data_IF_442681135181
#
_entry.id   IF_442681135181
#
_cell.length_a   1.000
_cell.length_b   1.000
_cell.length_c   1.000
_cell.angle_alpha   90.00
_cell.angle_beta   90.00
_cell.angle_gamma   90.00
#
_symmetry.space_group_name_H-M   'P 1'
#
loop_
_entity.id
_entity.type
_entity.pdbx_description
1 polymer ?
#
# COMPACT_ATOMS: atom_id res chain seq x y z
N UNK A 1 10.38 13.65 5.24
CA UNK A 1 9.80 12.45 5.81
C UNK A 1 10.00 11.43 4.68
N UNK A 2 9.99 11.51 3.40
CA UNK A 2 9.89 10.54 1.89
C UNK A 2 10.90 10.09 2.84
N UNK A 3 12.21 10.12 2.71
CA UNK A 3 13.72 9.10 2.89
C UNK A 3 13.56 7.89 3.82
N UNK A 4 13.01 8.42 5.00
CA UNK A 4 12.81 7.68 6.34
C UNK A 4 11.75 6.42 5.82
N UNK A 5 10.78 6.54 5.17
CA UNK A 5 9.77 5.82 4.88
C UNK A 5 10.36 4.80 3.58
N UNK A 6 11.59 5.36 3.67
CA UNK A 6 11.74 4.81 2.00
C UNK A 6 12.82 3.55 2.57
N UNK A 7 13.43 3.71 3.68
CA UNK A 7 14.20 3.04 4.45
C UNK A 7 14.03 1.76 5.37
N UNK A 8 12.12 1.95 5.20
CA UNK A 8 11.68 0.87 5.71
C UNK A 8 11.50 0.08 4.89
N UNK A 9 11.44 0.05 3.86
CA UNK A 9 11.01 -0.50 2.76
C UNK A 9 11.95 -2.00 2.65
N UNK A 10 13.21 -2.15 2.59
CA UNK A 10 14.49 -3.07 2.65
C UNK A 10 14.11 -4.27 4.00
N UNK A 11 13.55 -3.64 4.99
CA UNK A 11 13.00 -4.10 6.17
C UNK A 11 12.21 -4.93 6.11
N UNK A 12 11.22 -4.35 5.98
CA UNK A 12 9.27 -5.00 5.42
C UNK A 12 9.92 -6.14 4.88
N UNK A 13 10.45 -6.02 3.27
CA UNK A 13 10.62 -7.10 2.53
C UNK A 13 11.37 -8.08 2.95
N UNK A 14 12.50 -7.87 4.28
CA UNK A 14 13.46 -9.10 5.06
C UNK A 14 12.24 -9.75 5.53
N UNK A 15 11.36 -8.95 6.53
CA UNK A 15 10.56 -9.60 7.19
C UNK A 15 9.66 -10.43 6.45
N UNK A 16 8.60 -9.63 6.03
CA UNK A 16 7.73 -10.76 5.41
C UNK A 16 7.91 -11.66 4.51
N UNK A 17 9.43 -11.44 3.41
CA UNK A 17 9.63 -12.49 2.77
C UNK A 17 10.19 -13.52 3.89
N UNK A 18 10.77 -13.54 5.20
CA UNK A 18 10.90 -14.99 5.69
C UNK A 18 9.80 -15.52 6.23
N UNK A 19 8.69 -14.44 6.87
CA UNK A 19 7.64 -15.09 7.21
C UNK A 19 6.92 -15.43 6.09
N UNK A 20 7.08 -14.99 4.83
CA UNK A 20 6.55 -15.43 4.04
C UNK A 20 6.51 -17.08 3.43
N UNK A 21 7.69 -17.96 3.54
CA UNK A 21 8.51 -18.90 3.22
C UNK A 21 8.24 -19.72 4.17
N UNK A 22 7.86 -19.00 5.46
CA UNK A 22 7.40 -19.71 6.83
C UNK A 22 5.95 -20.32 6.99
N UNK A 23 5.24 -19.00 7.14
CA UNK A 23 3.60 -19.25 7.21
C UNK A 23 2.83 -19.72 5.95
N UNK A 24 3.55 -18.83 5.15
CA UNK A 24 2.92 -19.21 3.98
C UNK A 24 2.63 -17.29 3.25
N UNK A 25 2.47 -17.22 1.76
CA UNK A 25 2.56 -15.93 0.69
C UNK A 25 1.65 -15.46 1.64
N UNK A 26 0.10 -15.43 1.26
CA UNK A 26 -1.09 -15.12 1.38
C UNK A 26 -1.25 -14.48 2.57
N UNK A 27 -1.00 -14.94 4.16
CA UNK A 27 -1.37 -14.15 5.38
C UNK A 27 -0.52 -13.02 5.04
N UNK A 28 0.40 -13.17 4.84
CA UNK A 28 1.60 -12.02 4.84
C UNK A 28 1.70 -11.02 3.80
N UNK A 29 0.74 -11.03 2.63
CA UNK A 29 0.15 -10.13 1.36
C UNK A 29 -1.38 -9.68 2.00
N UNK A 30 -1.79 -10.02 2.72
CA UNK A 30 -3.00 -9.88 3.81
C UNK A 30 -2.37 -8.57 4.74
N UNK A 31 -1.53 -9.09 5.61
CA UNK A 31 -0.84 -8.45 6.57
C UNK A 31 -0.31 -7.28 6.12
N UNK A 32 1.13 -7.11 4.87
CA UNK A 32 1.34 -6.00 4.29
C UNK A 32 0.40 -4.81 3.55
N UNK A 33 -0.62 -5.34 3.27
CA UNK A 33 -1.75 -4.92 2.58
C UNK A 33 -2.61 -4.19 3.47
N UNK A 34 -2.65 -4.70 4.43
CA UNK A 34 -3.55 -3.92 5.94
C UNK A 34 -2.91 -3.05 6.44
N UNK A 35 -1.72 -3.46 6.57
CA UNK A 35 -0.74 -2.27 7.34
C UNK A 35 -0.68 -1.05 6.12
N UNK A 36 -0.05 -1.23 4.83
CA UNK A 36 0.30 0.11 4.20
C UNK A 36 -1.30 0.60 4.00
N UNK A 37 -1.99 0.13 4.20
CA UNK A 37 -3.81 0.64 3.57
C UNK A 37 -4.16 1.33 4.90
N UNK A 38 -4.00 0.80 6.11
CA UNK A 38 -4.61 1.33 7.19
C UNK A 38 -3.59 2.74 7.58
N UNK A 39 -2.18 2.92 6.99
CA UNK A 39 -1.22 3.36 7.10
C UNK A 39 -1.95 4.64 6.57
N UNK A 40 -2.18 4.80 5.22
CA UNK A 40 -2.60 5.46 4.35
C UNK A 40 -3.80 6.33 4.91
N UNK A 41 -4.69 5.45 5.11
CA UNK A 41 -5.99 6.21 5.73
C UNK A 41 -5.94 6.70 6.95
N UNK A 42 -5.66 6.98 7.87
CA UNK A 42 -4.70 7.61 9.02
C UNK A 42 -4.13 8.44 8.83
N UNK A 43 -3.69 8.77 7.77
CA UNK A 43 -2.86 10.31 7.16
C UNK A 43 -3.99 10.93 7.30
N UNK A 44 -5.12 10.84 6.63
CA UNK A 44 -6.38 11.72 6.74
C UNK A 44 -6.95 12.20 7.99
N UNK A 45 -6.86 11.70 8.71
CA UNK A 45 -6.96 11.97 10.41
C UNK A 45 -5.88 12.59 11.00
N UNK A 46 -4.73 12.94 10.81
CA UNK A 46 -3.67 13.67 10.87
C UNK A 46 -4.08 14.67 11.23
N UNK A 47 -3.74 15.82 12.44
CA UNK A 47 -3.99 17.32 13.08
C UNK A 47 -2.82 18.21 12.55
N UNK A 48 -3.57 19.23 11.55
CA UNK A 48 -2.13 20.08 10.91
C UNK A 48 -1.51 20.86 12.06
N UNK A 49 -0.43 20.87 11.66
CA UNK A 49 1.04 21.46 12.30
C UNK A 49 -0.03 23.16 12.78
N UNK A 50 -0.66 23.99 12.45
CA UNK A 50 -1.03 24.92 13.40
C UNK A 50 -1.70 24.08 14.60
N UNK A 51 -2.16 22.83 14.73
CA UNK A 51 -3.53 22.26 15.98
C UNK A 51 -1.53 21.81 17.06
N UNK A 52 -1.03 20.96 16.58
CA UNK A 52 0.01 20.00 17.51
C UNK A 52 1.27 20.40 17.48
N UNK A 53 1.58 21.74 16.37
CA UNK A 53 2.88 21.72 16.24
C UNK A 53 3.94 20.17 15.34
N UNK A 54 4.80 20.85 15.78
CA UNK A 54 5.89 19.55 15.92
C UNK A 54 5.42 18.01 15.72
N UNK A 55 4.69 17.73 17.11
CA UNK A 55 3.88 15.99 16.46
C UNK A 55 3.18 16.04 15.11
N UNK A 56 2.92 16.94 14.69
CA UNK A 56 2.35 16.56 13.01
C UNK A 56 2.88 15.88 12.54
N UNK A 57 4.64 16.32 11.85
CA UNK A 57 5.30 15.56 11.01
C UNK A 57 6.02 14.44 11.73
N UNK A 58 5.74 14.27 12.97
CA UNK A 58 6.37 12.77 13.63
C UNK A 58 5.68 12.08 13.61
N UNK A 59 4.18 12.46 13.99
CA UNK A 59 3.16 11.29 13.49
C UNK A 59 2.99 11.13 11.99
N UNK A 60 3.11 11.86 10.98
CA UNK A 60 3.42 11.79 9.71
C UNK A 60 4.21 10.71 9.44
N UNK A 61 5.65 11.21 9.95
CA UNK A 61 6.68 10.22 9.91
C UNK A 61 6.83 8.82 9.91
N UNK A 62 6.30 8.82 11.36
CA UNK A 62 5.99 7.72 11.63
C UNK A 62 5.08 6.81 10.77
N UNK A 63 3.67 7.14 10.41
CA UNK A 63 3.13 6.73 9.60
C UNK A 63 3.75 5.74 7.89
N UNK A 64 4.65 7.29 7.52
CA UNK A 64 5.32 6.76 6.47
C UNK A 64 6.45 5.32 6.82
N UNK A 65 6.97 5.49 7.49
CA UNK A 65 7.75 4.10 7.83
C UNK A 65 6.63 2.90 8.30
N UNK A 66 5.48 3.32 8.94
CA UNK A 66 4.80 1.85 9.10
C UNK A 66 4.31 1.49 7.45
N UNK A 67 3.61 2.62 6.52
CA UNK A 67 3.78 2.76 5.31
C UNK A 67 4.67 2.15 4.60
N UNK A 68 5.76 2.16 4.47
CA UNK A 68 6.94 1.63 3.45
C UNK A 68 7.37 0.60 4.21
N UNK A 69 7.59 0.13 5.42
CA UNK A 69 7.41 -1.47 5.94
C UNK A 69 6.44 -1.96 5.36
N UNK A 70 5.23 -1.91 5.47
CA UNK A 70 4.09 -2.82 4.63
C UNK A 70 4.53 -2.81 3.05
N UNK A 71 5.03 -1.41 2.86
CA UNK A 71 4.75 -1.44 1.01
C UNK A 71 6.46 -2.76 1.03
N UNK A 72 7.62 -2.64 1.53
CA UNK A 72 8.53 -3.91 1.53
C UNK A 72 8.19 -5.06 1.05
N UNK A 73 7.60 -5.70 1.89
CA UNK A 73 6.76 -6.88 1.65
C UNK A 73 5.85 -7.53 0.74
N UNK A 74 4.81 -6.20 0.45
CA UNK A 74 4.16 -5.99 -0.68
C UNK A 74 4.43 -6.40 -1.93
N UNK A 75 5.41 -5.68 -2.55
CA UNK A 75 5.63 -5.81 -4.02
C UNK A 75 6.79 -7.16 -4.21
N UNK A 76 7.49 -7.54 -3.39
CA UNK A 76 8.19 -8.81 -3.67
C UNK A 76 7.06 -9.76 -3.46
N UNK A 77 6.26 -10.10 -2.43
CA UNK A 77 5.16 -11.04 -2.15
C UNK A 77 4.44 -11.07 -3.35
N UNK A 78 3.72 -9.72 -3.96
CA UNK A 78 2.80 -9.62 -5.03
C UNK A 78 3.48 -10.60 -6.38
N UNK A 79 4.34 -10.52 -6.92
CA UNK A 79 5.43 -10.24 -7.85
C UNK A 79 5.66 -11.72 -7.88
N UNK A 80 6.33 -12.01 -6.80
CA UNK A 80 6.15 -14.29 -7.28
C UNK A 80 4.77 -14.76 -6.75
N UNK A 81 4.13 -14.35 -5.92
CA UNK A 81 2.67 -14.48 -6.40
C UNK A 81 2.35 -14.71 -8.03
N UNK A 82 2.44 -14.13 -8.35
CA UNK A 82 2.12 -13.76 -9.59
C UNK A 82 2.57 -14.60 -10.66
N UNK A 83 3.96 -15.44 -9.80
CA UNK A 83 4.76 -15.56 -10.89
C UNK A 83 4.73 -17.07 -10.57
N UNK A 84 3.97 -17.42 -9.65
CA UNK A 84 4.08 -19.24 -8.78
C UNK A 84 2.50 -19.03 -9.60
N UNK A 85 1.65 -18.38 -9.99
CA UNK A 85 0.57 -19.32 -10.38
C UNK A 85 0.30 -18.81 -11.82
N UNK A 86 1.34 -18.59 -12.90
CA UNK A 86 1.54 -18.43 -14.33
C UNK A 86 2.34 -19.06 -14.59
N UNK A 87 1.84 -20.35 -16.16
CA UNK A 87 2.58 -21.17 -16.14
C UNK A 87 4.18 -20.41 -16.57
N UNK A 88 5.41 -20.81 -16.99
CA UNK A 88 6.85 -20.85 -17.32
C UNK A 88 6.60 -19.75 -18.26
N UNK A 89 6.06 -19.78 -19.47
CA UNK A 89 6.17 -18.83 -20.73
C UNK A 89 5.54 -17.14 -20.60
N UNK A 90 4.64 -17.41 -19.49
CA UNK A 90 3.61 -16.40 -19.18
C UNK A 90 4.00 -15.05 -17.71
N UNK A 91 5.23 -16.10 -17.55
CA UNK A 91 5.50 -14.93 -15.59
C UNK A 91 6.02 -13.80 -16.13
N UNK A 92 6.52 -13.24 -16.99
CA UNK A 92 7.30 -12.11 -17.49
C UNK A 92 6.02 -11.10 -17.84
N UNK A 93 4.77 -11.43 -18.83
CA UNK A 93 3.58 -10.78 -18.57
C UNK A 93 3.20 -10.77 -17.43
N UNK A 94 2.64 -11.48 -16.61
CA UNK A 94 2.17 -11.58 -15.08
C UNK A 94 2.85 -10.39 -14.07
N UNK A 95 4.03 -10.81 -14.21
CA UNK A 95 5.15 -9.59 -13.37
C UNK A 95 5.21 -8.18 -13.84
N UNK A 96 4.65 -7.97 -15.73
CA UNK A 96 4.67 -6.95 -15.84
C UNK A 96 3.01 -5.91 -15.23
N UNK A 97 2.16 -6.74 -15.26
CA UNK A 97 0.54 -6.49 -14.42
C UNK A 97 0.90 -5.84 -13.09
N UNK A 98 1.81 -6.74 -12.44
CA UNK A 98 2.02 -6.31 -11.08
C UNK A 98 2.64 -5.12 -10.83
N UNK A 99 3.66 -4.41 -12.11
CA UNK A 99 4.14 -3.33 -12.43
C UNK A 99 3.56 -2.32 -12.71
N UNK A 100 2.44 -2.69 -13.62
CA UNK A 100 1.30 -1.77 -14.24
C UNK A 100 0.41 -1.26 -12.81
N UNK A 101 0.21 -1.50 -11.72
CA UNK A 101 -0.94 -1.74 -10.51
C UNK A 101 0.26 -0.13 -9.94
N UNK A 102 1.38 0.07 -10.08
CA UNK A 102 1.90 1.13 -9.46
C UNK A 102 1.32 2.50 -9.91
N UNK A 103 2.31 2.52 -11.71
CA UNK A 103 1.77 3.93 -12.30
C UNK A 103 -0.10 3.74 -12.35
N UNK A 104 -0.79 3.40 -12.71
CA UNK A 104 -2.28 3.03 -12.60
C UNK A 104 -2.64 3.80 -11.07
N UNK A 105 -2.09 2.88 -9.84
CA UNK A 105 -2.83 4.24 -8.58
C UNK A 105 -2.14 5.50 -8.64
N UNK A 106 -1.09 5.74 -8.73
CA UNK A 106 -0.49 7.70 -9.40
C UNK A 106 -1.37 7.67 -10.36
N UNK A 107 -2.06 7.64 -11.18
CA UNK A 107 -2.84 8.16 -12.32
C UNK A 107 -4.45 8.38 -11.04
N UNK A 108 -4.75 7.40 -10.98
CA UNK A 108 -6.04 7.20 -9.77
C UNK A 108 -5.96 8.65 -8.75
N UNK A 109 -4.69 8.37 -8.13
CA UNK A 109 -4.35 9.49 -7.16
C UNK A 109 -4.41 11.09 -7.35
N UNK A 110 -3.93 10.92 -8.59
CA UNK A 110 -3.87 12.56 -9.64
C UNK A 110 -5.26 12.70 -10.03
N UNK A 111 -6.15 12.03 -10.51
CA UNK A 111 -7.35 12.21 -10.57
C UNK A 111 -8.04 12.33 -9.81
N UNK A 112 -8.02 11.80 -8.67
CA UNK A 112 -8.85 12.18 -6.93
C UNK A 112 -8.59 13.45 -6.98
N UNK A 113 -7.30 13.60 -6.71
CA UNK A 113 -6.60 15.43 -5.88
C UNK A 113 -7.31 15.91 -7.58
N UNK A 114 -7.73 16.00 -8.48
CA UNK A 114 -7.70 16.74 -9.44
C UNK A 114 -9.55 17.07 -9.26
N UNK A 115 -10.10 16.41 -9.12
CA UNK A 115 -11.35 16.29 -8.96
C UNK A 115 -11.82 17.41 -7.63
N UNK A 116 -11.08 17.04 -6.53
CA UNK A 116 -11.57 17.25 -5.68
C UNK A 116 -10.63 18.94 -5.59
N UNK A 117 -9.85 19.40 -6.04
CA UNK A 117 -9.59 20.31 -6.41
C UNK A 117 -10.33 21.68 -7.72
N UNK A 118 -10.85 20.43 -8.67
CA UNK A 118 -11.94 21.13 -9.50
C UNK A 118 -13.71 21.50 -8.27
N UNK A 119 -13.55 20.98 -7.53
CA UNK A 119 -14.66 21.24 -7.00
C UNK A 119 -14.65 22.06 -5.96
N UNK A 120 -13.22 21.84 -4.37
CA UNK A 120 -13.26 23.21 -3.74
C UNK A 120 -13.10 24.23 -3.76
N UNK A 121 -12.00 24.14 -5.28
CA UNK A 121 -10.82 24.86 -5.60
C UNK A 121 -9.62 25.01 -4.74
N UNK A 122 -8.54 25.68 -5.39
CA UNK A 122 -7.05 25.06 -4.85
C UNK A 122 -7.33 25.38 -3.05
N UNK A 123 -8.06 26.42 -2.77
CA UNK A 123 -7.72 26.71 -1.34
C UNK A 123 -8.40 25.65 -0.40
N UNK A 124 -9.43 25.38 -0.79
CA UNK A 124 -10.04 24.66 0.07
C UNK A 124 -9.62 23.39 0.24
N UNK A 125 -9.22 22.91 -0.91
CA UNK A 125 -8.05 21.52 -1.20
C UNK A 125 -6.92 21.47 -0.21
N UNK A 126 -6.13 22.61 -0.14
CA UNK A 126 -5.20 23.09 0.68
C UNK A 126 -5.38 23.18 2.42
N UNK A 127 -6.59 24.02 2.69
CA UNK A 127 -7.13 23.70 4.14
C UNK A 127 -7.66 22.24 4.54
N UNK A 128 -8.50 22.42 3.40
CA UNK A 128 -8.88 20.16 4.33
C UNK A 128 -9.38 19.19 3.40
N UNK A 129 -9.24 19.68 2.02
CA UNK A 129 -9.71 19.12 0.88
C UNK A 129 -8.43 17.67 0.69
N UNK A 130 -7.71 17.84 0.99
CA UNK A 130 -6.40 17.04 0.67
C UNK A 130 -6.54 15.68 1.51
N UNK A 131 -7.73 15.56 2.78
CA UNK A 131 -7.99 14.34 3.41
C UNK A 131 -8.77 13.38 2.75
N UNK A 132 -9.54 14.24 1.80
CA UNK A 132 -10.70 13.07 1.27
C UNK A 132 -9.95 11.74 -0.12
N UNK A 133 -8.91 12.57 -0.65
CA UNK A 133 -8.17 11.02 -1.06
C UNK A 133 -7.71 9.79 -0.21
N UNK A 134 -7.33 10.46 0.81
CA UNK A 134 -6.67 9.47 2.33
C UNK A 134 -8.43 8.41 2.67
N UNK A 135 -9.23 9.52 2.87
CA UNK A 135 -10.37 8.43 3.22
C UNK A 135 -10.90 7.41 2.19
N UNK A 136 -11.34 8.17 0.82
CA UNK A 136 -11.35 7.32 -0.16
C UNK A 136 -10.58 5.80 -0.40
N UNK A 137 -9.46 5.76 0.59
CA UNK A 137 -8.34 4.68 0.20
C UNK A 137 -8.95 4.01 0.97
N UNK A 138 -10.07 3.73 1.89
CA UNK A 138 -11.17 2.77 2.47
C UNK A 138 -11.02 1.81 1.87
N UNK A 139 -11.76 1.98 0.57
CA UNK A 139 -12.85 1.51 -0.48
C UNK A 139 -11.61 0.30 -0.95
N UNK A 140 -10.46 1.21 -1.33
CA UNK A 140 -9.50 0.54 -1.82
C UNK A 140 -9.17 -0.66 -1.30
N UNK A 141 -9.11 -0.70 0.02
CA UNK A 141 -8.82 -1.25 1.54
C UNK A 141 -9.85 -2.43 1.40
N UNK A 142 -11.15 -2.25 1.56
CA UNK A 142 -11.85 -3.11 1.43
C UNK A 142 -11.97 -4.06 0.46
N UNK A 143 -11.84 -3.44 -1.09
CA UNK A 143 -11.90 -4.72 -2.08
C UNK A 143 -10.72 -4.96 -2.18
N UNK A 144 -9.43 -4.37 -1.92
CA UNK A 144 -8.06 -4.92 -2.29
C UNK A 144 -8.19 -6.58 -1.00
N UNK A 145 -8.65 -6.24 0.09
CA UNK A 145 -8.74 -7.23 1.14
C UNK A 145 -9.65 -8.52 1.18
N UNK A 146 -10.82 -8.16 0.18
CA UNK A 146 -12.21 -8.93 0.09
C UNK A 146 -11.37 -9.74 -1.38
N UNK A 147 -10.68 -9.18 -2.57
CA UNK A 147 -10.24 -9.68 -3.53
C UNK A 147 -9.05 -10.86 -2.96
N UNK A 148 -8.01 -10.91 -2.08
CA UNK A 148 -6.62 -11.22 -1.52
C UNK A 148 -7.42 -12.36 -0.39
N UNK A 149 -8.22 -12.02 0.41
CA UNK A 149 -9.23 -13.32 0.95
C UNK A 149 -9.84 -14.72 0.20
N UNK A 150 -10.12 -14.31 -0.88
CA UNK A 150 -10.24 -14.76 -2.27
C UNK A 150 -9.16 -15.23 -2.77
N UNK A 151 -8.48 -15.21 -3.13
CA UNK A 151 -7.17 -16.02 -3.52
C UNK A 151 -6.38 -17.13 -2.85
N UNK A 152 -6.33 -17.98 -3.79
CA UNK A 152 -6.20 -19.54 -2.98
C UNK A 152 -4.43 -19.53 -2.92
N UNK A 153 -4.00 -20.31 -1.79
CA UNK A 153 -2.66 -20.72 -1.37
C UNK A 153 -1.77 -20.95 -2.53
N UNK A 154 -0.38 -20.44 -2.84
CA UNK A 154 0.59 -21.24 -3.75
C UNK A 154 0.86 -22.70 -3.95
N UNK A 155 0.95 -23.75 -4.35
CA UNK A 155 0.90 -25.05 -4.41
C UNK A 155 1.66 -25.61 -3.76
N UNK A 156 3.02 -24.87 -3.43
CA UNK A 156 4.11 -25.43 -3.15
C UNK A 156 3.94 -25.37 -1.65
N UNK A 157 3.17 -25.06 -0.97
CA UNK A 157 3.04 -25.73 0.33
C UNK A 157 2.41 -26.56 1.15
N UNK A 158 0.89 -27.09 -0.26
CA UNK A 158 0.15 -27.73 -0.34
C UNK A 158 1.30 -29.29 -0.51
N UNK A 159 2.35 -29.69 -0.83
CA UNK A 159 3.09 -30.56 -0.84
C UNK A 159 4.22 -30.93 0.42
N UNK A 160 3.95 -30.15 1.28
CA UNK A 160 4.79 -30.96 2.71
C UNK A 160 3.87 -31.44 4.04
#
# INVERSE_FOLDING_TARGET
TFVVGFAARPIGGIVFGHWGDRIGRKPMLVATFSITGLSTFAVGFLPTYAQIGIAAPILLTTLRIVQGFGLGGEWSGAAMLAAEHTEAGNRGFAGSLVQAGAPIGVIAAMLAIAMVSGWLGNRGLIEWGWRLPFFASCVLIVVGLFLRMRVEETPVVTAA
#
